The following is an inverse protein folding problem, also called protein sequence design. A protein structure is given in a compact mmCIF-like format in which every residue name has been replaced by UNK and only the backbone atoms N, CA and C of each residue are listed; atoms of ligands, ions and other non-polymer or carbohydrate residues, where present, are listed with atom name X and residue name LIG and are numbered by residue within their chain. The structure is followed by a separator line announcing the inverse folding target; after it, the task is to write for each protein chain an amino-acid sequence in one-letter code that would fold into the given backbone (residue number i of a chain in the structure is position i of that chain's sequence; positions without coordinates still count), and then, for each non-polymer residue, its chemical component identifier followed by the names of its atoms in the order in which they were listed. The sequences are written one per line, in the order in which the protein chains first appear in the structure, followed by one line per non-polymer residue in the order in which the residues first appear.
data_IF_486506771167
#
_entry.id   IF_486506771167
#
_cell.length_a   1.000
_cell.length_b   1.000
_cell.length_c   1.000
_cell.angle_alpha   90.00
_cell.angle_beta   90.00
_cell.angle_gamma   90.00
#
_symmetry.space_group_name_H-M   'P 1'
#
loop_
_entity.id
_entity.type
_entity.pdbx_description
1 polymer ?
#
# COMPACT_ATOMS: atom_id res chain seq x y z
N UNK A 1 12.02 -2.13 -5.85
CA UNK A 1 13.54 -1.52 -5.35
C UNK A 1 13.53 -1.08 -4.03
N UNK A 2 12.63 -0.41 -3.39
CA UNK A 2 11.71 -0.07 -2.14
C UNK A 2 11.91 -0.86 -1.26
N UNK A 3 12.11 -2.36 -1.44
CA UNK A 3 12.17 -3.45 -0.51
C UNK A 3 13.88 -2.96 -0.41
N UNK A 4 15.00 -2.72 -1.44
CA UNK A 4 15.95 -2.92 -0.51
C UNK A 4 16.24 -1.73 0.30
N UNK A 5 15.82 -0.50 0.33
CA UNK A 5 15.11 0.26 1.67
C UNK A 5 14.97 0.03 2.61
N UNK A 6 13.74 -1.14 2.85
CA UNK A 6 13.04 -1.51 3.54
C UNK A 6 14.52 -2.60 4.56
N UNK A 7 14.99 -3.41 4.00
CA UNK A 7 15.52 -4.41 4.12
C UNK A 7 17.05 -3.52 4.80
N UNK A 8 17.44 -2.69 4.39
CA UNK A 8 18.71 -1.75 5.21
C UNK A 8 18.34 -1.43 6.88
N UNK A 9 16.86 -0.75 6.65
CA UNK A 9 16.65 -0.56 7.85
C UNK A 9 15.74 -1.10 8.83
N UNK A 10 15.76 -2.38 8.43
CA UNK A 10 15.26 -3.61 9.31
C UNK A 10 16.64 -3.41 9.48
N UNK A 11 17.60 -3.97 8.79
CA UNK A 11 19.10 -4.77 9.16
C UNK A 11 19.56 -3.38 10.27
N UNK A 12 19.12 -2.41 9.51
CA UNK A 12 19.61 -1.52 11.10
C UNK A 12 19.16 -1.47 11.87
N UNK A 13 18.04 -1.42 12.22
CA UNK A 13 17.29 -1.71 13.64
C UNK A 13 17.65 -2.83 14.58
N UNK A 14 18.02 -3.92 14.18
CA UNK A 14 18.65 -5.08 14.49
C UNK A 14 19.80 -5.22 15.08
N UNK A 15 20.75 -4.48 14.28
CA UNK A 15 21.63 -4.18 14.78
C UNK A 15 21.76 -2.99 15.87
N UNK A 16 21.37 -2.11 16.07
CA UNK A 16 20.83 -1.03 17.30
C UNK A 16 20.38 -1.66 18.26
N UNK A 17 19.18 -2.55 18.24
CA UNK A 17 19.17 -3.28 19.50
C UNK A 17 19.90 -4.62 19.87
N UNK A 18 20.91 -4.65 19.35
CA UNK A 18 22.03 -5.72 19.33
C UNK A 18 21.82 -7.12 19.73
N UNK A 19 20.96 -7.15 18.74
CA UNK A 19 20.60 -8.72 18.26
C UNK A 19 22.12 -9.87 18.70
N UNK A 20 22.16 -10.45 18.72
CA UNK A 20 23.41 -11.30 18.56
C UNK A 20 23.59 -12.23 17.21
N UNK A 21 22.44 -12.06 16.02
CA UNK A 21 22.76 -12.85 14.99
C UNK A 21 21.79 -12.18 14.21
N UNK A 22 22.26 -11.91 12.89
CA UNK A 22 21.15 -11.27 11.73
C UNK A 22 21.25 -11.58 10.51
N UNK A 23 19.98 -12.42 10.10
CA UNK A 23 19.59 -13.39 8.83
C UNK A 23 18.75 -12.12 7.84
N UNK A 24 19.73 -11.58 7.08
CA UNK A 24 18.84 -10.81 5.88
C UNK A 24 18.42 -11.07 4.37
N UNK A 25 17.23 -11.28 4.31
CA UNK A 25 16.58 -11.70 2.98
C UNK A 25 16.82 -10.86 1.86
N UNK A 26 17.04 -11.44 1.06
CA UNK A 26 17.17 -10.73 -0.33
C UNK A 26 15.95 -10.02 -0.29
N UNK A 27 16.12 -8.62 -1.11
CA UNK A 27 15.14 -7.88 -1.48
C UNK A 27 13.97 -8.30 -2.51
N UNK A 28 14.48 -8.74 -3.42
CA UNK A 28 13.53 -9.52 -4.15
C UNK A 28 12.76 -10.68 -4.33
N UNK A 29 13.67 -11.51 -2.49
CA UNK A 29 12.45 -12.83 -2.60
C UNK A 29 10.70 -12.76 -2.16
N UNK A 30 10.22 -11.64 -1.63
CA UNK A 30 9.09 -11.64 -1.89
C UNK A 30 8.42 -11.98 -3.05
N UNK A 31 8.86 -11.51 -4.45
CA UNK A 31 8.05 -11.51 -5.76
C UNK A 31 9.19 -12.52 -6.76
N UNK A 32 10.36 -12.93 -6.58
CA UNK A 32 10.97 -13.74 -7.62
C UNK A 32 12.37 -14.74 -6.86
N UNK A 33 12.67 -15.49 -7.65
CA UNK A 33 14.07 -16.36 -6.56
C UNK A 33 14.86 -15.29 -6.90
N UNK A 34 15.85 -15.30 -5.49
CA UNK A 34 16.73 -14.03 -5.14
C UNK A 34 17.81 -14.89 -6.32
N UNK A 35 18.57 -13.60 -6.70
CA UNK A 35 19.57 -13.66 -7.48
C UNK A 35 20.88 -13.75 -6.96
N UNK A 36 22.27 -13.93 -7.60
CA UNK A 36 23.63 -13.49 -6.69
C UNK A 36 24.15 -11.80 -6.73
N UNK A 37 22.90 -10.92 -7.54
CA UNK A 37 23.20 -9.74 -7.31
C UNK A 37 22.46 -9.40 -5.71
N UNK A 38 21.30 -9.65 -5.58
CA UNK A 38 20.33 -9.54 -4.82
C UNK A 38 20.60 -9.86 -3.20
N UNK A 39 21.27 -11.56 -3.38
CA UNK A 39 22.35 -12.11 -1.93
C UNK A 39 23.54 -11.21 -1.54
N UNK A 40 23.90 -10.65 -2.89
CA UNK A 40 25.74 -10.26 -2.44
C UNK A 40 25.03 -8.65 -2.05
N UNK A 41 23.98 -8.41 -2.15
CA UNK A 41 23.26 -6.94 -1.23
C UNK A 41 23.08 -6.73 0.07
N UNK A 42 22.08 -8.30 -0.01
CA UNK A 42 21.62 -8.35 1.52
C UNK A 42 23.12 -8.93 2.14
N UNK A 43 24.32 -9.61 1.66
CA UNK A 43 25.03 -9.68 2.53
C UNK A 43 26.12 -8.56 2.90
N UNK A 44 26.24 -7.48 1.42
CA UNK A 44 26.83 -6.30 1.53
C UNK A 44 26.21 -5.03 3.07
N UNK A 45 24.70 -5.20 3.16
CA UNK A 45 24.30 -4.48 4.06
C UNK A 45 24.49 -4.47 5.40
N UNK A 46 25.09 -5.79 6.01
CA UNK A 46 25.34 -6.15 7.15
C UNK A 46 27.07 -5.65 7.51
N UNK A 47 27.87 -5.83 6.10
CA UNK A 47 29.01 -5.28 5.82
C UNK A 47 28.95 -3.98 6.17
N UNK A 48 28.61 -2.95 5.28
CA UNK A 48 28.49 -1.79 5.33
C UNK A 48 27.70 -1.45 6.81
N UNK A 49 26.90 -1.66 7.68
CA UNK A 49 26.82 -1.03 9.03
C UNK A 49 27.56 -1.28 10.05
N UNK A 50 28.72 -2.74 9.85
CA UNK A 50 30.05 -3.00 10.79
C UNK A 50 30.63 -2.39 10.61
N UNK A 51 31.23 -2.26 8.88
CA UNK A 51 32.85 -1.76 8.68
C UNK A 51 32.79 0.01 8.26
N UNK A 52 31.67 0.35 7.77
CA UNK A 52 31.59 1.76 7.38
C UNK A 52 30.70 2.83 8.41
N UNK A 53 29.55 1.99 9.15
CA UNK A 53 28.65 2.76 10.38
C UNK A 53 29.31 2.11 11.40
N UNK A 54 29.84 1.41 11.32
CA UNK A 54 30.18 1.06 13.14
C UNK A 54 29.33 0.83 13.98
N UNK A 55 28.48 -0.02 13.92
CA UNK A 55 27.39 -0.37 15.07
C UNK A 55 27.87 -1.37 15.31
N UNK A 56 28.81 -1.93 15.62
CA UNK A 56 29.83 -3.26 16.14
C UNK A 56 30.44 -2.54 17.39
N UNK A 57 30.66 -0.98 17.51
CA UNK A 57 31.33 -0.36 18.31
C UNK A 57 31.01 0.14 19.88
N UNK A 58 29.59 0.29 19.55
CA UNK A 58 28.70 0.87 20.58
C UNK A 58 27.73 -0.47 20.96
N UNK A 59 27.50 -0.95 22.68
CA UNK A 59 26.88 -1.72 23.17
C UNK A 59 25.74 -0.58 23.10
N UNK A 60 24.19 -1.49 23.39
CA UNK A 60 23.22 -0.16 23.51
C UNK A 60 23.06 1.34 23.31
N UNK A 61 23.53 1.56 22.31
CA UNK A 61 23.33 3.18 21.75
C UNK A 61 22.06 3.91 22.14
N UNK A 62 20.99 3.13 22.48
CA UNK A 62 19.45 3.88 23.01
C UNK A 62 19.58 3.70 24.48
N UNK A 63 20.72 3.35 24.99
CA UNK A 63 20.35 3.17 26.63
C UNK A 63 20.50 4.93 27.52
N UNK A 64 19.39 4.64 28.53
CA UNK A 64 19.40 5.96 28.69
C UNK A 64 18.32 6.79 27.87
N UNK A 65 18.18 6.73 26.90
CA UNK A 65 16.83 7.56 26.62
C UNK A 65 15.82 7.19 26.56
N UNK A 66 14.81 8.19 27.97
CA UNK A 66 13.73 8.15 28.39
C UNK A 66 12.75 7.80 27.77
N UNK A 67 12.45 8.38 26.46
CA UNK A 67 11.28 7.55 25.80
C UNK A 67 11.63 5.76 25.29
N UNK A 68 12.78 5.52 24.88
CA UNK A 68 13.21 3.72 24.75
C UNK A 68 12.72 3.46 26.26
N UNK A 69 13.32 3.69 26.88
CA UNK A 69 13.32 2.80 28.23
C UNK A 69 11.87 2.66 29.25
N UNK A 70 11.03 3.99 29.02
CA UNK A 70 9.83 3.63 29.19
C UNK A 70 8.84 3.11 27.84
N UNK A 71 9.01 3.15 26.72
CA UNK A 71 8.67 2.07 25.53
C UNK A 71 8.95 0.62 25.85
N UNK A 72 10.23 0.29 26.08
CA UNK A 72 10.49 -1.32 26.10
C UNK A 72 10.13 -1.54 27.67
N UNK A 73 9.57 -0.72 28.38
CA UNK A 73 9.32 -1.14 29.90
C UNK A 73 7.57 -1.46 29.85
N UNK A 74 6.84 -0.20 28.64
CA UNK A 74 5.55 -0.51 28.06
C UNK A 74 4.91 -1.58 27.55
N UNK A 75 5.75 -2.06 26.64
CA UNK A 75 6.00 -3.16 25.64
C UNK A 75 6.08 -4.79 26.62
N UNK A 76 7.51 -4.60 27.61
CA UNK A 76 7.34 -5.80 28.21
C UNK A 76 5.78 -6.10 29.00
N UNK A 77 5.26 -4.96 30.04
CA UNK A 77 4.27 -5.26 30.08
C UNK A 77 3.25 -5.55 29.92
N UNK A 78 3.19 -5.33 28.72
CA UNK A 78 1.93 -5.91 27.76
C UNK A 78 1.94 -6.89 27.37
N UNK A 79 3.63 -7.79 27.11
CA UNK A 79 3.56 -8.90 26.57
C UNK A 79 3.47 -9.80 28.11
N UNK A 80 4.02 -8.90 29.19
CA UNK A 80 3.64 -10.43 30.12
C UNK A 80 2.47 -10.51 30.72
N UNK A 81 1.19 -9.39 30.02
CA UNK A 81 -0.08 -9.55 30.41
C UNK A 81 -0.53 -10.77 29.56
N UNK A 82 0.15 -10.28 28.38
CA UNK A 82 -0.70 -11.71 27.49
C UNK A 82 -0.01 -12.84 27.90
N UNK A 83 1.32 -12.84 28.39
CA UNK A 83 1.48 -14.30 28.54
C UNK A 83 0.73 -14.81 29.73
N UNK A 84 0.74 -13.52 30.83
CA UNK A 84 -0.22 -14.57 31.48
C UNK A 84 -1.63 -14.89 31.27
N UNK A 85 -2.24 -14.28 30.43
CA UNK A 85 -3.56 -14.50 30.05
C UNK A 85 -3.57 -16.57 29.05
N UNK A 86 -2.69 -16.08 28.58
CA UNK A 86 -2.45 -17.31 27.96
C UNK A 86 -2.23 -18.91 28.59
N UNK A 87 -1.38 -18.55 29.97
CA UNK A 87 -1.11 -19.58 31.17
C UNK A 87 -2.13 -19.99 32.18
N UNK A 88 -3.20 -19.08 32.05
CA UNK A 88 -4.76 -19.05 32.69
C UNK A 88 -5.30 -19.79 31.88
N UNK A 89 -5.18 -19.54 30.56
CA UNK A 89 -5.95 -20.85 29.63
C UNK A 89 -5.35 -22.18 29.49
N UNK A 90 -4.74 -22.99 30.05
CA UNK A 90 -3.66 -23.84 30.44
C UNK A 90 -2.53 -24.29 29.79
N UNK A 91 -1.86 -22.69 29.16
CA UNK A 91 -0.94 -22.67 28.57
C UNK A 91 -0.72 -22.33 26.65
N UNK A 92 0.03 -22.46 26.48
CA UNK A 92 0.07 -22.06 25.23
C UNK A 92 0.03 -23.55 24.37
N UNK A 93 -0.32 -24.70 24.63
CA UNK A 93 -0.18 -25.70 23.85
C UNK A 93 -2.11 -25.85 23.49
N UNK A 94 -2.43 -25.47 24.81
CA UNK A 94 -3.67 -25.93 25.32
C UNK A 94 -4.88 -24.55 24.19
N UNK A 95 -4.30 -23.20 24.40
CA UNK A 95 -4.44 -22.29 23.96
C UNK A 95 -4.41 -22.15 22.25
N UNK A 96 -3.14 -22.62 22.14
CA UNK A 96 -3.14 -22.96 20.30
C UNK A 96 -4.32 -24.10 20.00
N UNK A 97 -4.44 -25.38 20.73
CA UNK A 97 -5.68 -26.54 20.20
C UNK A 97 -6.85 -25.92 20.29
N UNK A 98 -7.20 -24.56 21.28
CA UNK A 98 -8.70 -24.08 21.57
C UNK A 98 -8.82 -23.15 20.02
N UNK A 99 -7.81 -22.84 19.74
CA UNK A 99 -7.96 -21.79 18.47
C UNK A 99 -7.58 -20.21 18.73
N UNK A 100 -7.50 -19.68 20.42
CA UNK A 100 -7.46 -18.50 20.99
C UNK A 100 -6.12 -17.63 20.13
N UNK A 101 -5.07 -18.32 20.15
CA UNK A 101 -3.73 -17.76 19.73
C UNK A 101 -4.20 -17.78 18.75
N UNK A 102 -4.01 -18.19 17.40
CA UNK A 102 -4.61 -18.24 15.54
C UNK A 102 -6.16 -16.98 15.67
N UNK A 103 -6.88 -16.90 16.45
CA UNK A 103 -8.29 -15.35 16.59
C UNK A 103 -7.22 -14.46 16.91
N UNK A 104 -6.84 -14.26 17.88
CA UNK A 104 -6.03 -12.96 18.08
C UNK A 104 -4.94 -12.33 16.89
N UNK A 105 -3.75 -13.31 16.31
CA UNK A 105 -3.45 -13.14 15.60
C UNK A 105 -3.94 -12.88 13.40
N UNK A 106 -5.27 -13.72 13.74
CA UNK A 106 -6.04 -13.34 12.54
C UNK A 106 -6.79 -12.12 12.52
N UNK A 107 -7.24 -12.12 13.92
CA UNK A 107 -7.76 -10.59 14.07
C UNK A 107 -6.45 -9.13 13.94
N UNK A 108 -5.54 -9.53 14.05
CA UNK A 108 -4.97 -8.55 13.91
C UNK A 108 -4.24 -8.08 12.77
N UNK A 109 -3.89 -8.98 12.07
CA UNK A 109 -4.02 -9.55 10.65
C UNK A 109 -4.98 -8.94 9.89
N UNK A 110 -5.99 -9.05 9.92
CA UNK A 110 -6.99 -8.81 9.49
C UNK A 110 -7.76 -6.81 9.70
N UNK A 111 -7.04 -6.59 10.81
CA UNK A 111 -7.13 -4.94 11.10
C UNK A 111 -6.13 -4.18 10.52
N UNK A 112 -4.86 -5.00 10.41
CA UNK A 112 -3.64 -4.32 9.40
C UNK A 112 -3.92 -4.42 7.93
N UNK A 113 -4.57 -5.29 7.55
CA UNK A 113 -4.52 -5.10 6.53
C UNK A 113 -6.31 -4.09 5.67
N UNK A 114 -6.88 -3.64 6.90
CA UNK A 114 -7.53 -3.01 6.64
C UNK A 114 -7.34 -1.61 6.84
N UNK A 115 -6.17 -1.44 7.53
CA UNK A 115 -5.29 0.27 7.64
C UNK A 115 -4.64 0.29 6.54
N UNK A 116 -3.93 -0.68 5.95
CA UNK A 116 -3.03 -1.03 4.86
C UNK A 116 -4.15 -0.43 3.46
N UNK A 117 -5.39 -0.89 3.53
CA UNK A 117 -6.46 -0.42 2.25
C UNK A 117 -6.62 1.10 2.59
N UNK A 118 -6.58 1.53 3.81
CA UNK A 118 -7.29 2.50 3.93
C UNK A 118 -6.07 3.81 4.03
N UNK A 119 -4.98 3.22 3.93
CA UNK A 119 -3.97 4.33 3.86
C UNK A 119 -3.47 4.73 4.98
N UNK A 120 -4.20 4.26 6.22
CA UNK A 120 -3.68 4.22 7.80
C UNK A 120 -2.39 4.12 7.79
N UNK A 121 -1.73 2.89 6.99
CA UNK A 121 -0.85 2.02 7.31
C UNK A 121 -0.34 2.36 6.28
N UNK A 122 1.19 3.03 6.02
CA UNK A 122 1.62 3.29 4.76
C UNK A 122 2.70 2.33 4.08
N UNK A 123 2.67 1.41 2.84
CA UNK A 123 3.61 1.03 2.40
C UNK A 123 4.36 1.60 0.62
N UNK A 124 5.19 2.24 1.21
CA UNK A 124 5.73 2.89 0.25
C UNK A 124 6.31 2.38 -0.99
N UNK A 125 5.57 2.78 -2.27
CA UNK A 125 5.78 2.03 -3.50
C UNK A 125 4.86 1.23 -3.69
N UNK A 126 3.89 0.67 -3.10
CA UNK A 126 2.72 -0.12 -2.79
C UNK A 126 1.68 0.27 -3.13
N UNK A 127 0.68 0.98 -1.46
CA UNK A 127 -0.37 1.71 -1.56
C UNK A 127 -0.20 3.08 -1.20
N UNK A 128 1.22 3.60 -1.59
CA UNK A 128 1.81 5.32 -1.81
C UNK A 128 2.91 5.16 -2.05
N UNK A 129 3.03 6.52 -3.06
CA UNK A 129 4.42 6.84 -4.47
C UNK A 129 5.34 5.37 -4.85
N UNK A 130 4.30 5.05 -5.41
CA UNK A 130 4.59 3.77 -6.06
C UNK A 130 5.03 4.24 -7.53
N UNK A 131 5.87 3.75 -7.82
CA UNK A 131 6.90 4.02 -9.28
C UNK A 131 5.87 3.67 -10.34
N UNK A 132 5.36 4.75 -10.85
CA UNK A 132 4.55 4.75 -12.12
C UNK A 132 5.41 4.17 -13.91
N UNK A 133 6.30 4.08 -13.63
CA UNK A 133 7.14 3.76 -14.92
C UNK A 133 7.47 1.58 -14.44
N UNK A 134 7.70 1.44 -13.23
CA UNK A 134 7.55 -0.10 -13.09
C UNK A 134 6.38 -1.17 -13.47
N UNK A 135 6.83 -2.16 -14.12
CA UNK A 135 5.96 -3.53 -14.40
C UNK A 135 6.16 -4.30 -13.77
N UNK A 136 5.13 -4.98 -13.65
CA UNK A 136 5.15 -6.47 -12.78
C UNK A 136 5.40 -7.40 -13.60
N UNK A 137 5.67 -7.37 -14.91
CA UNK A 137 6.22 -8.51 -15.86
C UNK A 137 7.14 -9.11 -15.35
N UNK A 138 7.02 -10.67 -14.83
CA UNK A 138 8.17 -11.24 -14.51
C UNK A 138 8.32 -11.41 -12.91
N UNK A 139 7.73 -10.39 -12.10
CA UNK A 139 7.67 -10.79 -10.56
C UNK A 139 6.20 -11.17 -10.65
N UNK A 140 6.05 -12.37 -9.96
CA UNK A 140 4.83 -12.63 -9.27
C UNK A 140 5.23 -13.22 -7.61
N UNK A 141 4.58 -12.84 -6.77
CA UNK A 141 4.03 -13.24 -5.77
C UNK A 141 4.84 -14.68 -5.36
N UNK A 142 6.00 -14.89 -4.90
CA UNK A 142 6.00 -16.44 -4.46
C UNK A 142 4.83 -16.95 -3.49
N UNK A 143 4.00 -17.66 -4.25
CA UNK A 143 3.22 -18.67 -3.55
C UNK A 143 3.76 -19.39 -2.91
N UNK A 144 3.33 -19.56 -2.00
CA UNK A 144 4.25 -20.68 -1.39
C UNK A 144 3.99 -21.95 -2.21
N UNK A 145 4.68 -22.80 -3.01
CA UNK A 145 4.32 -23.68 -3.72
C UNK A 145 4.02 -25.06 -3.06
N UNK A 146 4.43 -24.64 -1.68
CA UNK A 146 4.69 -25.97 -0.68
C UNK A 146 3.16 -26.58 -1.26
N UNK A 147 2.96 -28.05 -1.30
CA UNK A 147 2.13 -28.59 -2.04
C UNK A 147 1.06 -28.96 -0.15
N UNK A 148 1.84 -28.95 0.65
CA UNK A 148 1.65 -29.18 1.84
C UNK A 148 0.31 -27.94 2.60
N UNK A 149 0.79 -26.64 2.05
CA UNK A 149 -0.28 -25.93 2.55
C UNK A 149 -2.13 -26.48 2.50
N UNK A 150 -2.29 -26.38 1.26
CA UNK A 150 -3.73 -26.76 1.04
C UNK A 150 -4.32 -28.00 1.78
N UNK A 151 -3.22 -28.99 1.96
CA UNK A 151 -3.78 -30.03 1.86
C UNK A 151 -3.46 -30.34 3.51
N UNK A 152 -2.86 -29.47 3.96
CA UNK A 152 -2.61 -29.53 5.64
C UNK A 152 -4.34 -28.31 5.78
N UNK A 153 -4.60 -27.21 5.32
CA UNK A 153 -5.74 -26.75 5.75
C UNK A 153 -7.08 -27.64 6.15
N UNK A 154 -7.24 -28.67 5.08
CA UNK A 154 -8.17 -29.91 5.36
C UNK A 154 -8.20 -30.63 6.35
N UNK A 155 -6.54 -30.86 6.76
CA UNK A 155 -6.75 -32.01 7.62
C UNK A 155 -6.05 -31.42 8.89
N UNK A 156 -5.71 -30.46 9.07
CA UNK A 156 -5.13 -30.07 10.63
C UNK A 156 -6.13 -29.73 11.63
N UNK A 157 -5.57 -30.58 12.55
CA UNK A 157 -6.02 -31.19 14.26
C UNK A 157 -6.43 -28.83 15.16
N UNK A 158 -5.84 -28.12 13.96
CA UNK A 158 -5.89 -26.75 14.76
C UNK A 158 -6.49 -25.62 13.85
N UNK A 159 -6.88 -24.90 14.20
CA UNK A 159 -7.25 -23.32 13.36
C UNK A 159 -5.88 -23.27 12.55
N UNK A 160 -5.93 -22.22 11.21
CA UNK A 160 -5.00 -21.98 10.58
C UNK A 160 -5.01 -20.43 11.13
N UNK A 161 -3.67 -19.92 10.89
CA UNK A 161 -3.01 -18.92 11.06
C UNK A 161 -3.45 -18.04 9.41
N UNK A 162 -3.77 -17.10 9.04
CA UNK A 162 -3.54 -16.41 8.24
C UNK A 162 -2.36 -15.79 7.67
N UNK A 163 -1.50 -16.14 7.39
CA UNK A 163 -0.58 -16.10 6.79
C UNK A 163 -0.47 -14.95 5.21
N UNK A 164 -0.59 -13.90 5.30
CA UNK A 164 -1.07 -13.06 3.91
C UNK A 164 0.51 -11.67 4.31
N UNK A 165 1.25 -11.55 3.01
CA UNK A 165 1.90 -10.11 3.40
C UNK A 165 0.80 -8.86 3.39
N UNK A 166 1.32 -7.82 3.91
CA UNK A 166 0.50 -6.96 4.07
C UNK A 166 0.16 -6.11 2.89
N UNK A 167 1.18 -6.37 1.69
CA UNK A 167 1.39 -5.94 0.35
C UNK A 167 0.34 -6.67 -0.76
N UNK A 168 0.06 -7.63 -0.39
CA UNK A 168 -0.37 -8.68 -1.33
C UNK A 168 -1.95 -8.13 -2.28
N UNK A 169 -2.71 -7.76 -1.84
CA UNK A 169 -3.86 -7.40 -2.11
C UNK A 169 -3.62 -6.05 -3.16
N UNK A 170 -2.75 -5.40 -2.90
CA UNK A 170 -2.06 -4.15 -3.89
C UNK A 170 -1.58 -4.73 -4.98
N UNK A 171 -0.60 -5.94 -4.67
CA UNK A 171 0.32 -6.26 -5.48
C UNK A 171 -0.75 -7.77 -6.26
N UNK A 172 -1.96 -8.08 -6.18
CA UNK A 172 -2.69 -8.74 -7.22
C UNK A 172 -3.31 -7.69 -7.86
N UNK A 173 -3.85 -6.64 -7.22
CA UNK A 173 -4.91 -5.47 -7.79
C UNK A 173 -3.95 -5.20 -9.12
N UNK A 174 -2.57 -5.13 -8.91
CA UNK A 174 -1.70 -4.45 -9.87
C UNK A 174 -1.67 -5.28 -10.96
N UNK A 175 -1.05 -6.73 -10.28
CA UNK A 175 -0.81 -7.99 -11.27
C UNK A 175 -2.40 -8.11 -12.59
N UNK A 176 -3.10 -8.04 -11.79
CA UNK A 176 -4.54 -7.83 -12.57
C UNK A 176 -4.88 -7.07 -13.30
N UNK A 177 -4.21 -5.70 -13.34
CA UNK A 177 -4.71 -4.38 -13.80
C UNK A 177 -3.72 -4.32 -15.43
N UNK A 178 -2.62 -4.86 -15.02
CA UNK A 178 -1.30 -4.94 -16.15
C UNK A 178 -1.27 -5.98 -16.77
N UNK A 179 -2.44 -6.83 -16.66
CA UNK A 179 -2.39 -8.69 -17.53
C UNK A 179 -3.39 -8.04 -18.05
N UNK A 180 -3.95 -7.41 -17.99
CA UNK A 180 -5.51 -7.09 -18.93
C UNK A 180 -5.17 -7.02 -20.37
N UNK A 181 -6.24 -6.68 -21.64
CA UNK A 181 -5.59 -6.72 -23.25
C UNK A 181 -4.97 -5.30 -22.98
N UNK A 182 -5.43 -4.11 -22.20
CA UNK A 182 -4.94 -2.64 -22.27
C UNK A 182 -5.07 -2.14 -20.97
N UNK A 183 -3.91 -1.62 -19.98
CA UNK A 183 -3.86 -1.23 -18.99
C UNK A 183 -4.61 0.10 -19.16
N UNK A 184 -5.64 0.51 -18.05
CA UNK A 184 -6.15 1.68 -18.21
C UNK A 184 -5.57 2.76 -18.40
N UNK A 185 -5.52 4.22 -18.80
CA UNK A 185 -5.41 5.24 -19.00
C UNK A 185 -6.22 6.07 -18.22
N UNK A 186 -5.52 7.00 -17.11
CA UNK A 186 -5.97 7.85 -16.54
C UNK A 186 -5.57 9.28 -16.58
N UNK A 187 -6.04 9.95 -16.99
CA UNK A 187 -6.22 11.42 -17.54
C UNK A 187 -6.35 12.74 -16.56
N UNK A 188 -5.45 13.23 -15.96
CA UNK A 188 -5.92 14.40 -15.00
C UNK A 188 -6.49 15.96 -15.32
N UNK A 189 -7.82 15.75 -15.71
CA UNK A 189 -8.67 17.19 -16.22
C UNK A 189 -7.72 17.80 -14.70
N UNK A 190 -6.94 18.77 -15.07
CA UNK A 190 -6.81 19.74 -13.93
C UNK A 190 -7.03 21.20 -15.04
N UNK A 191 -7.78 21.96 -13.99
CA UNK A 191 -8.50 23.04 -14.34
C UNK A 191 -8.80 24.18 -13.18
N UNK A 192 -8.51 25.23 -13.13
CA UNK A 192 -9.12 26.51 -11.90
C UNK A 192 -7.77 26.35 -11.05
N UNK A 193 -8.17 26.73 -10.18
CA UNK A 193 -6.62 27.12 -8.96
C UNK A 193 -5.28 26.00 -8.96
N UNK A 194 -4.47 26.93 -9.45
CA UNK A 194 -3.25 26.35 -9.95
C UNK A 194 -2.54 25.58 -8.30
N UNK A 195 -2.74 26.13 -7.12
CA UNK A 195 -2.14 25.27 -6.14
C UNK A 195 -2.92 24.40 -5.55
N UNK A 196 -4.37 23.85 -5.47
CA UNK A 196 -5.44 23.20 -5.47
C UNK A 196 -5.64 22.01 -6.72
N UNK A 197 -5.66 22.75 -8.42
CA UNK A 197 -5.56 21.29 -8.93
C UNK A 197 -4.08 20.77 -9.16
N UNK A 198 -2.70 20.84 -8.67
CA UNK A 198 -1.75 20.26 -8.92
C UNK A 198 -1.87 19.81 -7.41
N UNK A 199 -2.17 19.50 -6.55
CA UNK A 199 -2.65 18.97 -5.35
C UNK A 199 -3.34 17.94 -5.19
N UNK A 200 -4.58 17.79 -6.29
CA UNK A 200 -5.42 17.14 -6.85
C UNK A 200 -4.66 16.23 -7.45
N UNK A 201 -4.04 16.73 -8.93
CA UNK A 201 -3.02 16.19 -9.79
C UNK A 201 -2.25 15.09 -8.72
N UNK A 202 -1.90 15.29 -8.06
CA UNK A 202 -0.47 14.88 -7.40
C UNK A 202 -1.34 13.53 -6.93
N UNK A 203 -2.50 13.92 -6.09
CA UNK A 203 -2.96 12.33 -5.15
C UNK A 203 -3.41 11.49 -6.06
N UNK A 204 -4.38 12.73 -7.20
CA UNK A 204 -5.16 11.32 -7.78
C UNK A 204 -4.41 10.20 -9.00
N UNK A 205 -2.96 11.26 -8.95
CA UNK A 205 -2.10 9.81 -9.80
C UNK A 205 -1.22 9.17 -8.95
N UNK A 206 -1.56 9.03 -7.79
CA UNK A 206 -0.73 8.71 -6.73
C UNK A 206 -1.64 7.29 -6.39
N UNK A 207 -3.35 7.61 -6.40
CA UNK A 207 -3.73 6.87 -5.59
C UNK A 207 -4.10 5.88 -6.94
N UNK A 208 -4.19 6.32 -8.35
CA UNK A 208 -5.02 5.36 -9.52
C UNK A 208 -3.50 4.25 -10.09
N UNK A 209 -2.56 5.03 -9.75
CA UNK A 209 -1.09 3.98 -10.61
C UNK A 209 -0.49 3.13 -9.01
N UNK A 210 -1.60 2.90 -8.06
CA UNK A 210 -0.98 1.89 -7.20
C UNK A 210 -1.61 0.89 -7.70
N UNK A 211 -3.15 1.05 -8.23
CA UNK A 211 -3.51 0.20 -9.45
C UNK A 211 -2.64 -0.77 -10.48
N UNK A 212 -1.69 0.42 -10.73
CA UNK A 212 -0.63 0.01 -11.83
C UNK A 212 -0.99 0.68 -12.96
N UNK A 213 -2.27 1.72 -13.29
CA UNK A 213 -2.90 2.28 -13.88
C UNK A 213 -1.83 3.29 -15.11
N UNK A 214 -2.18 3.70 -16.49
CA UNK A 214 -1.18 4.94 -16.86
C UNK A 214 -1.40 5.80 -16.79
N UNK A 215 -0.88 7.01 -16.02
CA UNK A 215 -1.28 8.33 -15.46
C UNK A 215 -0.91 9.13 -16.83
N UNK A 216 -1.07 9.99 -16.82
CA UNK A 216 -1.66 11.51 -17.73
C UNK A 216 -1.90 12.22 -17.05
N UNK A 217 -0.54 13.35 -16.48
CA UNK A 217 -0.72 14.65 -15.74
C UNK A 217 -0.62 16.06 -16.81
N UNK A 218 -0.84 16.53 -16.75
CA UNK A 218 -0.70 18.06 -17.57
C UNK A 218 -0.10 19.34 -16.86
N UNK A 219 0.04 20.79 -17.07
CA UNK A 219 -0.07 21.90 -16.58
C UNK A 219 -1.18 22.97 -16.27
N UNK A 220 -2.43 21.77 -16.83
CA UNK A 220 -3.87 22.49 -16.77
C UNK A 220 -4.32 23.32 -18.39
N UNK A 221 -5.50 23.44 -17.49
CA UNK A 221 -6.45 23.92 -18.96
C UNK A 221 -7.03 25.28 -18.68
N UNK A 222 -7.39 25.87 -19.69
CA UNK A 222 -8.22 27.22 -19.42
C UNK A 222 -9.57 27.12 -19.57
N UNK A 223 -10.23 26.05 -20.23
CA UNK A 223 -11.88 25.68 -20.41
C UNK A 223 -11.64 23.83 -20.07
N UNK A 224 -13.26 23.30 -19.98
CA UNK A 224 -13.48 22.22 -19.99
C UNK A 224 -13.10 21.39 -21.32
N UNK A 225 -13.69 21.83 -22.10
CA UNK A 225 -13.50 21.36 -23.19
C UNK A 225 -12.68 21.19 -24.10
N UNK A 226 -11.27 21.71 -23.99
CA UNK A 226 -10.04 21.83 -23.81
C UNK A 226 -9.38 20.53 -23.60
N UNK A 227 -9.81 20.94 -22.42
CA UNK A 227 -8.92 19.53 -20.97
C UNK A 227 -9.78 17.70 -21.74
N UNK A 228 -11.12 18.07 -22.02
CA UNK A 228 -12.39 16.93 -22.49
C UNK A 228 -11.70 15.90 -23.62
N UNK A 229 -11.05 17.39 -24.59
CA UNK A 229 -10.79 16.91 -26.02
C UNK A 229 -9.27 16.14 -25.92
N UNK A 230 -8.46 16.78 -25.08
CA UNK A 230 -6.83 16.42 -24.67
C UNK A 230 -6.98 14.96 -24.06
N UNK A 231 -7.84 14.90 -23.04
CA UNK A 231 -7.98 13.23 -22.46
C UNK A 231 -8.95 12.47 -23.43
N UNK A 232 -9.56 12.46 -24.47
CA UNK A 232 -10.49 11.92 -25.79
C UNK A 232 -8.99 11.60 -26.50
N UNK A 233 -8.27 12.84 -27.31
CA UNK A 233 -7.52 12.14 -27.98
C UNK A 233 -6.44 11.48 -27.21
N UNK A 234 -5.83 11.54 -25.93
CA UNK A 234 -5.24 10.99 -25.18
C UNK A 234 -6.02 9.31 -24.81
N UNK A 235 -7.26 8.75 -25.52
CA UNK A 235 -7.27 7.50 -25.22
C UNK A 235 -8.16 7.67 -23.83
N UNK A 236 -7.95 7.82 -23.20
CA UNK A 236 -8.17 7.95 -21.82
C UNK A 236 -9.63 7.48 -21.68
N UNK A 237 -8.96 6.23 -20.38
CA UNK A 237 -10.25 5.51 -20.04
C UNK A 237 -11.54 5.81 -18.08
N UNK A 238 -10.01 6.82 -18.01
CA UNK A 238 -10.54 7.17 -16.58
C UNK A 238 -10.01 9.06 -16.71
N UNK A 239 -11.03 9.66 -16.80
CA UNK A 239 -10.79 11.09 -16.40
C UNK A 239 -10.88 11.74 -14.95
N UNK A 240 -10.22 12.37 -14.29
CA UNK A 240 -10.35 13.04 -13.01
C UNK A 240 -9.82 14.32 -13.01
N UNK A 241 -10.91 15.18 -12.89
CA UNK A 241 -11.25 16.49 -12.55
C UNK A 241 -10.61 16.82 -11.02
N UNK A 242 -9.42 17.38 -11.83
CA UNK A 242 -8.34 18.00 -10.37
C UNK A 242 -8.99 19.72 -10.54
N UNK A 243 -9.55 20.18 -8.78
CA UNK A 243 -9.61 21.67 -9.41
C UNK A 243 -10.15 21.70 -7.36
N UNK A 244 -9.97 23.13 -7.01
CA UNK A 244 -10.52 23.38 -6.13
C UNK A 244 -12.05 23.00 -5.55
N UNK A 245 -12.37 22.87 -4.18
CA UNK A 245 -13.80 22.34 -3.42
C UNK A 245 -14.67 23.22 -4.09
N UNK A 246 -14.25 24.59 -4.14
CA UNK A 246 -15.27 25.49 -4.42
C UNK A 246 -16.07 25.52 -6.01
N UNK A 247 -14.53 25.32 -6.80
CA UNK A 247 -14.95 25.14 -8.01
C UNK A 247 -15.73 24.21 -8.94
N UNK A 248 -15.14 22.67 -8.18
CA UNK A 248 -16.19 22.16 -8.60
C UNK A 248 -17.38 21.50 -8.93
N UNK A 249 -18.28 22.82 -8.17
CA UNK A 249 -19.85 23.60 -8.36
C UNK A 249 -20.13 23.78 -9.81
N UNK A 250 -18.81 24.54 -10.47
CA UNK A 250 -18.95 25.17 -11.67
C UNK A 250 -18.23 24.36 -12.97
N UNK A 251 -17.24 23.28 -12.81
CA UNK A 251 -16.30 22.86 -13.60
C UNK A 251 -17.14 20.96 -13.60
N UNK A 252 -17.40 20.61 -12.48
CA UNK A 252 -17.85 18.76 -12.65
C UNK A 252 -19.20 18.54 -13.31
N UNK A 253 -20.09 19.11 -13.87
CA UNK A 253 -21.33 19.04 -14.36
C UNK A 253 -20.95 18.97 -15.42
N UNK A 254 -20.82 20.32 -15.97
CA UNK A 254 -20.40 20.63 -17.86
C UNK A 254 -19.45 19.24 -18.14
N UNK A 255 -18.17 19.15 -17.27
CA UNK A 255 -17.17 18.16 -17.87
C UNK A 255 -17.99 16.65 -17.99
N UNK A 256 -18.46 16.24 -16.93
CA UNK A 256 -19.48 15.11 -16.96
C UNK A 256 -20.41 14.82 -18.12
N UNK A 257 -21.19 15.97 -18.48
CA UNK A 257 -21.98 16.24 -19.71
C UNK A 257 -21.16 16.00 -21.00
N UNK A 258 -20.07 16.50 -21.32
CA UNK A 258 -19.36 17.04 -21.95
C UNK A 258 -18.47 15.42 -22.34
N UNK A 259 -18.29 14.62 -21.58
CA UNK A 259 -17.63 13.41 -21.39
C UNK A 259 -18.47 12.00 -22.24
N UNK A 260 -19.94 12.72 -22.06
CA UNK A 260 -21.15 11.34 -21.99
C UNK A 260 -21.17 10.41 -22.04
N UNK A 261 -20.30 9.78 -21.12
CA UNK A 261 -20.05 8.21 -21.01
C UNK A 261 -18.64 7.93 -21.78
N UNK A 262 -17.96 8.30 -22.21
CA UNK A 262 -17.11 8.10 -23.40
C UNK A 262 -15.98 7.29 -22.37
N UNK A 263 -15.90 7.67 -20.94
CA UNK A 263 -14.79 7.09 -20.15
C UNK A 263 -15.22 7.29 -18.99
N UNK A 264 -14.81 6.72 -17.60
CA UNK A 264 -14.96 6.91 -16.39
C UNK A 264 -14.94 8.43 -16.09
N UNK A 265 -15.72 9.03 -15.58
CA UNK A 265 -16.05 10.33 -14.84
C UNK A 265 -15.24 10.14 -13.45
N UNK A 266 -14.34 10.96 -12.59
CA UNK A 266 -14.07 10.89 -11.31
C UNK A 266 -13.54 12.23 -10.63
N UNK A 267 -13.93 12.61 -9.82
CA UNK A 267 -13.81 13.77 -9.19
C UNK A 267 -12.93 13.53 -7.71
N UNK A 268 -11.89 14.39 -8.04
CA UNK A 268 -10.45 14.44 -6.75
C UNK A 268 -10.70 15.52 -5.66
N UNK A 269 -11.75 14.79 -4.66
CA UNK A 269 -12.16 15.42 -3.03
C UNK A 269 -13.46 14.87 -3.02
N UNK A 270 -13.91 16.04 -1.64
CA UNK A 270 -14.95 15.52 -0.96
C UNK A 270 -15.67 16.89 -1.15
N UNK A 271 -16.41 17.08 -2.33
CA UNK A 271 -16.63 19.05 -2.04
C UNK A 271 -17.87 19.37 -1.25
N UNK A 272 -18.34 20.26 -0.66
CA UNK A 272 -19.67 20.09 0.19
C UNK A 272 -21.03 20.17 -0.79
N UNK A 273 -20.38 20.64 -2.13
CA UNK A 273 -21.27 19.96 -3.17
C UNK A 273 -21.58 18.45 -3.57
N UNK A 274 -21.11 17.53 -3.06
CA UNK A 274 -20.97 16.46 -3.54
C UNK A 274 -22.06 15.53 -3.83
N UNK A 275 -23.36 16.44 -3.02
CA UNK A 275 -24.77 15.39 -2.94
C UNK A 275 -25.83 15.87 -4.37
N UNK A 276 -25.47 16.85 -4.70
CA UNK A 276 -25.23 17.72 -5.97
C UNK A 276 -25.06 16.69 -7.36
N UNK A 277 -23.47 17.12 -6.89
CA UNK A 277 -22.88 16.43 -8.00
C UNK A 277 -23.59 14.94 -8.09
N UNK A 278 -23.97 14.37 -7.08
CA UNK A 278 -24.29 12.74 -7.14
C UNK A 278 -26.05 12.72 -8.21
N UNK A 279 -26.73 13.99 -7.46
CA UNK A 279 -27.66 14.13 -8.07
C UNK A 279 -27.69 14.20 -9.51
N UNK A 280 -26.69 14.76 -10.05
CA UNK A 280 -26.28 15.12 -11.51
C UNK A 280 -26.12 14.05 -12.39
N UNK A 281 -25.61 12.51 -11.32
CA UNK A 281 -24.95 11.67 -11.89
C UNK A 281 -23.90 11.28 -11.92
N UNK A 282 -23.02 12.30 -10.65
CA UNK A 282 -21.40 11.80 -10.62
C UNK A 282 -21.50 10.91 -9.68
N UNK A 283 -20.97 9.82 -9.80
CA UNK A 283 -21.10 8.36 -8.95
C UNK A 283 -19.51 8.36 -8.18
N UNK A 284 -18.39 8.94 -8.81
CA UNK A 284 -17.10 8.61 -8.77
C UNK A 284 -16.51 9.68 -7.84
N UNK A 285 -15.55 9.41 -6.77
CA UNK A 285 -14.81 10.40 -6.01
C UNK A 285 -13.91 10.14 -5.28
N UNK A 286 -12.60 10.33 -5.27
CA UNK A 286 -11.44 9.94 -4.39
C UNK A 286 -11.32 10.82 -3.77
N UNK A 287 -10.61 10.68 -2.46
CA UNK A 287 -10.34 11.65 -0.99
C UNK A 287 -9.35 11.33 -0.27
N UNK A 288 -8.75 11.68 0.34
CA UNK A 288 -8.45 11.06 1.93
C UNK A 288 -8.65 10.07 2.67
N UNK A 289 -9.92 10.14 2.50
CA UNK A 289 -10.46 9.15 3.51
C UNK A 289 -11.26 7.77 2.83
N UNK A 290 -11.15 7.99 1.51
CA UNK A 290 -11.34 6.55 0.58
C UNK A 290 -10.45 4.92 1.36
N UNK A 291 -11.20 4.00 1.13
CA UNK A 291 -10.94 2.64 0.87
C UNK A 291 -10.04 2.50 -0.36
N UNK A 292 -8.96 2.61 -0.27
CA UNK A 292 -8.17 3.20 -1.95
C UNK A 292 -8.04 1.81 -2.45
N UNK A 293 -7.90 0.50 -1.92
CA UNK A 293 -8.05 -1.31 -1.98
C UNK A 293 -9.64 -1.10 -3.01
N UNK A 294 -10.33 -1.10 -2.43
CA UNK A 294 -11.66 -1.58 -2.87
C UNK A 294 -12.34 -0.53 -3.53
N UNK A 295 -12.21 0.65 -3.72
CA UNK A 295 -12.23 1.77 -4.82
C UNK A 295 -11.30 1.34 -6.40
N UNK A 296 -10.44 1.07 -5.88
CA UNK A 296 -9.24 0.73 -7.12
C UNK A 296 -10.08 -0.73 -7.72
N UNK A 297 -10.61 -1.57 -6.26
CA UNK A 297 -11.20 -2.94 -7.15
C UNK A 297 -12.21 -2.48 -8.05
N UNK A 298 -13.16 -1.71 -7.82
CA UNK A 298 -14.50 -0.79 -8.44
C UNK A 298 -14.01 -0.69 -9.52
N UNK A 299 -13.18 0.21 -9.96
CA UNK A 299 -12.96 0.71 -10.98
C UNK A 299 -11.88 -0.14 -12.37
N UNK A 300 -11.82 -1.58 -11.58
CA UNK A 300 -11.34 -2.29 -12.74
C UNK A 300 -12.17 -3.55 -12.79
N UNK A 301 -13.53 -3.62 -12.54
CA UNK A 301 -14.21 -3.99 -12.74
C UNK A 301 -15.23 -4.09 -13.98
#
# INVERSE_FOLDING_TARGET
YVNLLRSQTETMSAALAGVHSIVVTPFDAPYETPTDFSERIARNQQLLLKEESHFDKVVDPSAGSYFIEELTTSLADVAWKLFIKIEDEGGFLAAAKNGTVQDDINATNAKRHADAAQRKEFLLGTNQFPNFTEKSEGKQPLTCTCCCAKKAEEQAPYKAISASRLAADFEQLRLTTESAKKVPVAFMLTIGNLAWRQARAQFSSNFLACAGYQIIDNLGFDTVEEGMDAALKAGADVVVLCSSDDEYATYAVPAYQYLNGRAMFVVAGAPACMDDLKAAGIENFIHVKCNVLDTLKEYNA
#
